data_IF_870362664746
#
_entry.id   IF_870362664746
#
_cell.length_a   1.000
_cell.length_b   1.000
_cell.length_c   1.000
_cell.angle_alpha   90.00
_cell.angle_beta   90.00
_cell.angle_gamma   90.00
#
_symmetry.space_group_name_H-M   'P 1'
#
loop_
_entity.id
_entity.type
_entity.pdbx_description
1 polymer ?
#
# COMPACT_ATOMS: atom_id res chain seq x y z
N UNK A 1 22.48 -15.25 -9.06
CA UNK A 1 22.83 -14.17 -8.46
C UNK A 1 21.73 -13.43 -8.14
N UNK A 2 21.38 -12.29 -6.95
CA UNK A 2 20.09 -11.69 -6.43
C UNK A 2 20.27 -10.27 -7.71
N UNK A 3 21.41 -10.25 -8.34
CA UNK A 3 21.28 -9.18 -9.52
C UNK A 3 20.70 -9.66 -10.98
N UNK A 4 20.66 -10.55 -10.84
CA UNK A 4 20.64 -11.83 -12.53
C UNK A 4 18.95 -11.84 -12.00
N UNK A 5 18.58 -12.12 -10.87
CA UNK A 5 16.44 -11.95 -10.68
C UNK A 5 16.55 -10.64 -10.95
N UNK A 6 17.25 -9.58 -10.11
CA UNK A 6 16.61 -8.18 -10.51
C UNK A 6 16.07 -7.37 -11.98
N UNK A 7 17.55 -7.97 -12.87
CA UNK A 7 17.90 -7.69 -13.98
C UNK A 7 16.47 -8.80 -14.95
N UNK A 8 16.35 -9.86 -14.65
CA UNK A 8 15.19 -10.65 -15.54
C UNK A 8 13.90 -9.97 -15.42
N UNK A 9 13.73 -9.45 -14.03
CA UNK A 9 12.03 -9.11 -13.79
C UNK A 9 11.96 -7.71 -14.54
N UNK A 10 13.11 -6.73 -14.31
CA UNK A 10 13.39 -6.03 -15.28
C UNK A 10 13.11 -6.02 -16.83
N UNK A 11 14.11 -6.79 -17.38
CA UNK A 11 13.70 -7.46 -18.84
C UNK A 11 12.07 -7.92 -18.83
N UNK A 12 11.54 -8.96 -18.01
CA UNK A 12 10.09 -9.39 -18.30
C UNK A 12 9.03 -8.48 -18.04
N UNK A 13 9.56 -7.80 -17.66
CA UNK A 13 7.82 -6.33 -17.34
C UNK A 13 8.31 -5.28 -18.77
N UNK A 14 9.78 -5.17 -19.09
CA UNK A 14 9.38 -4.54 -20.26
C UNK A 14 9.19 -5.13 -21.19
N UNK A 15 9.00 -6.51 -21.85
CA UNK A 15 8.44 -7.30 -22.68
C UNK A 15 7.17 -7.59 -23.15
N UNK A 16 6.41 -7.55 -21.57
CA UNK A 16 5.17 -7.62 -20.87
C UNK A 16 5.05 -6.07 -21.69
N UNK A 17 5.33 -5.40 -21.21
CA UNK A 17 5.12 -3.62 -21.74
C UNK A 17 4.92 -3.54 -23.09
N UNK A 18 5.94 -3.84 -24.10
CA UNK A 18 5.80 -3.86 -25.59
C UNK A 18 4.64 -4.72 -26.18
N UNK A 19 4.56 -5.53 -25.42
CA UNK A 19 3.72 -6.95 -25.87
C UNK A 19 2.11 -6.26 -25.70
N UNK A 20 1.75 -5.13 -24.53
CA UNK A 20 0.45 -4.97 -23.76
C UNK A 20 0.06 -3.42 -24.21
N UNK A 21 1.34 -2.77 -24.80
CA UNK A 21 1.04 -1.42 -24.39
C UNK A 21 1.17 -0.67 -23.31
N UNK A 22 1.65 -1.23 -21.95
CA UNK A 22 2.05 -0.33 -20.96
C UNK A 22 2.31 0.77 -20.55
N UNK A 23 3.47 0.91 -21.50
CA UNK A 23 4.24 2.44 -21.28
C UNK A 23 5.21 2.56 -20.40
N UNK A 24 5.66 1.06 -20.09
CA UNK A 24 6.89 1.17 -19.46
C UNK A 24 8.33 1.50 -19.77
N UNK A 25 8.49 1.45 -20.84
CA UNK A 25 9.72 2.35 -21.45
C UNK A 25 9.67 3.99 -20.85
N UNK A 26 8.80 4.38 -20.20
CA UNK A 26 9.37 5.81 -19.13
C UNK A 26 10.02 5.76 -17.98
N UNK A 27 9.76 4.11 -17.47
CA UNK A 27 10.23 3.91 -15.93
C UNK A 27 11.77 3.24 -16.38
N UNK A 28 12.19 3.96 -15.04
CA UNK A 28 13.80 3.66 -14.56
C UNK A 28 13.48 2.30 -14.30
N UNK A 29 14.73 1.10 -14.36
CA UNK A 29 15.49 0.14 -13.96
C UNK A 29 14.93 -0.10 -12.76
N UNK A 30 14.95 0.59 -11.91
CA UNK A 30 14.83 0.85 -10.68
C UNK A 30 13.47 0.78 -10.35
N UNK A 31 12.56 1.63 -10.54
CA UNK A 31 10.96 1.67 -10.83
C UNK A 31 10.39 0.40 -11.12
N UNK A 32 11.19 -0.41 -12.16
CA UNK A 32 10.63 -1.38 -12.72
C UNK A 32 11.03 -2.58 -11.67
N UNK A 33 11.83 -2.56 -10.57
CA UNK A 33 11.86 -3.80 -9.86
C UNK A 33 11.54 -3.68 -8.56
N UNK A 34 11.79 -2.13 -8.08
CA UNK A 34 11.89 -2.20 -6.55
C UNK A 34 10.54 -1.25 -6.32
N UNK A 35 9.96 -1.61 -5.41
CA UNK A 35 8.58 -1.56 -4.30
C UNK A 35 9.02 -0.11 -3.44
N UNK A 36 8.81 1.55 -3.81
CA UNK A 36 8.88 2.61 -3.72
C UNK A 36 7.61 2.56 -2.51
N UNK A 37 7.54 2.55 -1.30
CA UNK A 37 6.61 3.10 -0.30
C UNK A 37 7.14 4.52 -0.04
N UNK A 38 6.46 5.23 0.30
CA UNK A 38 6.08 6.53 0.55
C UNK A 38 5.08 6.81 1.72
N UNK A 39 5.14 8.37 2.59
CA UNK A 39 3.85 8.05 3.24
C UNK A 39 3.39 9.92 2.97
N UNK A 40 2.79 10.39 3.55
CA UNK A 40 1.88 11.69 3.31
C UNK A 40 1.24 11.93 4.72
N UNK A 41 2.63 12.76 5.49
CA UNK A 41 1.91 12.59 7.14
C UNK A 41 0.41 13.75 7.19
N UNK A 42 -0.75 13.08 7.87
CA UNK A 42 -0.16 12.15 8.65
C UNK A 42 -0.27 10.62 8.78
N UNK A 43 -1.81 10.30 7.86
CA UNK A 43 -2.44 9.18 7.54
C UNK A 43 -2.32 8.50 6.09
N UNK A 44 -1.17 8.78 5.36
CA UNK A 44 -1.60 8.51 3.88
C UNK A 44 -0.31 7.38 3.13
N UNK A 45 -0.32 6.64 3.09
CA UNK A 45 0.61 5.75 2.95
C UNK A 45 0.83 5.09 0.65
N UNK A 46 1.70 5.31 0.86
CA UNK A 46 1.44 4.72 -1.32
C UNK A 46 2.64 4.15 -1.18
N UNK A 47 2.04 2.74 -1.99
CA UNK A 47 3.22 1.96 -2.48
C UNK A 47 2.95 2.22 -4.04
N UNK A 48 4.25 2.20 -5.01
CA UNK A 48 4.47 2.64 -6.06
C UNK A 48 5.08 1.67 -7.01
N UNK A 49 3.83 1.13 -8.20
CA UNK A 49 4.73 -0.26 -8.94
C UNK A 49 4.59 0.21 -10.36
N UNK A 50 5.42 -0.26 -11.34
CA UNK A 50 4.70 -0.25 -12.24
C UNK A 50 3.44 -0.31 -12.92
N UNK A 51 2.81 -1.53 -12.34
CA UNK A 51 1.67 -1.53 -12.45
C UNK A 51 0.65 -0.82 -12.13
N UNK A 52 0.86 -0.43 -11.23
CA UNK A 52 -0.56 0.51 -9.85
C UNK A 52 0.64 1.36 -9.24
N UNK A 53 -0.09 2.23 -8.66
CA UNK A 53 0.03 3.16 -7.12
C UNK A 53 -1.08 2.81 -6.47
N UNK A 54 -0.90 1.94 -5.22
CA UNK A 54 -1.24 1.49 -4.13
C UNK A 54 -1.33 2.98 -2.93
N UNK A 55 -2.56 3.02 -3.16
CA UNK A 55 -2.52 4.39 -2.04
C UNK A 55 -3.22 3.71 -0.50
N UNK A 56 -2.95 4.31 0.01
CA UNK A 56 -4.14 3.63 1.87
C UNK A 56 -3.63 5.14 2.68
N UNK A 57 -5.25 5.12 3.37
CA UNK A 57 -5.24 6.69 3.84
C UNK A 57 -6.24 5.86 4.89
N UNK A 58 -5.72 6.47 6.41
CA UNK A 58 -6.23 5.89 7.67
C UNK A 58 -7.00 6.93 8.28
N UNK A 59 -8.18 7.09 8.72
CA UNK A 59 -8.71 8.42 8.77
C UNK A 59 -9.56 7.72 10.32
N UNK A 60 -9.19 8.71 11.32
CA UNK A 60 -9.80 8.05 12.68
C UNK A 60 -11.71 8.09 12.50
N UNK A 61 -11.77 7.02 13.72
CA UNK A 61 -13.13 6.80 13.68
C UNK A 61 -13.92 8.55 14.51
N UNK A 62 -14.78 9.02 14.38
CA UNK A 62 -15.16 10.11 14.94
C UNK A 62 -15.55 10.26 16.15
N UNK A 63 -15.45 8.85 16.65
CA UNK A 63 -16.12 9.02 18.33
C UNK A 63 -15.31 7.97 18.96
N UNK A 64 -15.01 6.81 18.35
CA UNK A 64 -14.19 5.46 19.09
C UNK A 64 -12.61 5.26 18.56
N UNK A 65 -11.67 5.76 19.63
CA UNK A 65 -10.34 5.84 19.30
C UNK A 65 -9.98 4.68 19.31
N UNK A 66 -10.73 3.42 19.71
CA UNK A 66 -10.37 1.96 18.91
C UNK A 66 -10.47 1.74 17.79
N UNK A 67 -11.33 2.63 16.88
CA UNK A 67 -11.46 2.98 15.65
C UNK A 67 -10.71 3.10 14.64
N UNK A 68 -10.55 2.78 13.18
CA UNK A 68 -10.49 3.74 12.20
C UNK A 68 -11.16 3.42 10.61
N UNK A 69 -11.43 3.91 10.07
CA UNK A 69 -11.73 3.39 8.81
C UNK A 69 -10.25 3.74 7.83
N UNK A 70 -10.41 2.51 6.85
CA UNK A 70 -8.76 1.68 6.33
C UNK A 70 -9.98 2.38 4.77
N UNK A 71 -9.23 3.60 4.36
CA UNK A 71 -9.59 3.48 2.69
C UNK A 71 -8.77 3.13 1.90
N UNK A 72 -8.51 1.96 0.74
CA UNK A 72 -7.77 1.21 -0.20
C UNK A 72 -7.87 1.72 -1.46
N UNK A 73 -7.30 2.13 -1.94
CA UNK A 73 -7.29 2.73 -3.63
C UNK A 73 -6.43 2.65 -4.37
N UNK A 74 -6.85 1.64 -5.62
CA UNK A 74 -4.92 1.13 -6.71
C UNK A 74 -5.57 2.37 -8.10
N UNK A 75 -4.75 2.69 -8.28
CA UNK A 75 -4.41 3.74 -9.22
C UNK A 75 -4.12 3.50 -10.48
N UNK A 76 -4.00 3.02 -11.41
CA UNK A 76 -3.23 2.44 -12.67
C UNK A 76 -3.88 3.56 -13.66
N UNK A 77 -2.80 2.66 -14.99
CA UNK A 77 -2.83 3.70 -16.28
C UNK A 77 -3.86 2.65 -17.10
N UNK A 78 -5.07 2.77 -17.69
CA UNK A 78 -5.93 2.62 -18.66
C UNK A 78 -5.21 1.41 -19.38
N UNK A 79 -5.49 0.31 -19.29
CA UNK A 79 -5.37 -0.70 -20.48
C UNK A 79 -6.78 -1.20 -21.48
N UNK A 80 -6.29 -1.51 -22.58
CA UNK A 80 -7.19 -1.87 -23.57
C UNK A 80 -7.17 -2.70 -24.18
N UNK A 81 -6.00 -3.38 -23.82
CA UNK A 81 -5.65 -5.00 -24.38
C UNK A 81 -6.50 -6.03 -23.22
N UNK A 82 -7.39 -6.48 -24.46
CA UNK A 82 -8.02 -7.62 -23.35
C UNK A 82 -7.33 -8.94 -23.11
N UNK A 83 -6.18 -9.10 -23.48
CA UNK A 83 -5.01 -10.27 -22.82
C UNK A 83 -4.66 -9.77 -21.44
N UNK A 84 -4.71 -8.52 -20.81
CA UNK A 84 -4.25 -7.53 -19.91
C UNK A 84 -5.08 -8.58 -18.45
N UNK A 85 -4.54 -9.07 -17.70
CA UNK A 85 -4.81 -9.73 -16.26
C UNK A 85 -4.01 -8.61 -15.06
N UNK A 86 -4.75 -7.77 -14.28
CA UNK A 86 -4.14 -7.28 -13.41
C UNK A 86 -3.08 -7.98 -12.37
N UNK A 87 -1.58 -7.60 -11.78
CA UNK A 87 -1.20 -8.97 -10.74
C UNK A 87 -2.18 -9.07 -9.46
N UNK A 88 -2.32 -10.43 -9.41
CA UNK A 88 -3.01 -10.31 -8.05
C UNK A 88 -2.30 -10.00 -6.88
N UNK A 89 -1.40 -9.22 -6.80
CA UNK A 89 -1.46 -8.39 -5.57
C UNK A 89 -1.91 -7.05 -5.23
N UNK A 90 -2.51 -6.89 -6.75
CA UNK A 90 -3.26 -5.61 -6.54
C UNK A 90 -5.02 -6.15 -5.85
N UNK A 91 -5.61 -6.46 -5.29
CA UNK A 91 -6.75 -6.91 -5.06
C UNK A 91 -7.64 -6.92 -5.52
N UNK A 92 -7.50 -6.72 -6.85
CA UNK A 92 -8.52 -6.31 -7.49
C UNK A 92 -9.44 -7.69 -8.24
N UNK A 93 -10.98 -7.70 -8.18
CA UNK A 93 -12.08 -8.29 -8.72
C UNK A 93 -11.55 -8.83 -10.25
N UNK A 94 -11.95 -9.84 -10.29
CA UNK A 94 -11.60 -10.54 -11.82
C UNK A 94 -12.24 -10.12 -13.11
N UNK A 95 -13.35 -9.58 -12.90
CA UNK A 95 -13.97 -8.31 -13.62
C UNK A 95 -13.55 -7.31 -13.42
N UNK A 96 -12.69 -6.31 -13.13
CA UNK A 96 -12.58 -4.62 -12.98
C UNK A 96 -11.94 -4.48 -14.38
N UNK A 97 -12.66 -3.21 -14.40
CA UNK A 97 -12.98 -2.44 -15.89
C UNK A 97 -11.25 -1.75 -15.60
N UNK A 98 -10.78 -2.43 -16.47
CA UNK A 98 -9.30 -1.91 -16.22
C UNK A 98 -8.88 -0.83 -17.47
N UNK A 99 -9.75 -0.30 -18.40
CA UNK A 99 -9.84 0.13 -19.55
C UNK A 99 -9.72 1.85 -19.16
N UNK A 100 -10.25 1.81 -17.99
CA UNK A 100 -10.19 3.36 -17.28
C UNK A 100 -12.02 3.73 -17.89
N UNK A 101 -12.82 3.29 -18.51
CA UNK A 101 -14.40 3.79 -19.31
C UNK A 101 -15.35 4.05 -18.13
N UNK A 102 -15.02 3.35 -17.26
CA UNK A 102 -15.98 3.25 -16.19
C UNK A 102 -14.84 3.70 -14.89
N UNK A 103 -15.70 4.46 -13.63
CA UNK A 103 -15.29 4.74 -12.38
C UNK A 103 -15.31 3.66 -12.10
N UNK A 104 -14.69 2.94 -10.97
CA UNK A 104 -14.88 2.04 -10.30
C UNK A 104 -15.69 2.26 -8.68
N UNK A 105 -16.61 1.57 -8.56
CA UNK A 105 -17.38 1.55 -7.56
C UNK A 105 -16.89 2.20 -5.80
N UNK A 106 -17.31 3.14 -5.13
CA UNK A 106 -16.62 2.81 -4.07
C UNK A 106 -17.54 1.68 -2.70
N UNK A 107 -17.15 0.81 -2.44
CA UNK A 107 -17.44 0.18 -1.58
C UNK A 107 -17.01 0.19 0.17
N UNK A 108 -17.80 0.11 1.18
CA UNK A 108 -17.58 -0.01 2.16
C UNK A 108 -17.99 -1.45 2.84
N UNK A 109 -16.87 -1.99 3.55
CA UNK A 109 -17.11 -3.52 4.51
C UNK A 109 -17.00 -3.20 5.82
N UNK A 110 -17.48 -3.90 6.61
CA UNK A 110 -16.70 -3.85 7.61
C UNK A 110 -15.76 -5.01 7.47
N UNK A 111 -14.04 -4.88 8.42
CA UNK A 111 -13.17 -5.61 8.39
C UNK A 111 -13.39 -6.81 7.56
N UNK A 112 -13.85 -7.46 8.83
CA UNK A 112 -14.17 -9.30 8.11
C UNK A 112 -14.65 -9.57 6.99
N UNK A 113 -15.84 -8.22 6.40
CA UNK A 113 -16.43 -9.26 5.01
C UNK A 113 -15.82 -8.51 4.13
N UNK A 114 -14.77 -7.67 3.75
CA UNK A 114 -13.84 -7.09 2.64
C UNK A 114 -13.29 -7.95 1.76
N UNK A 115 -14.08 -8.56 0.78
CA UNK A 115 -13.07 -8.84 -0.05
C UNK A 115 -12.13 -8.96 -1.01
N UNK A 116 -11.61 -7.23 -0.91
CA UNK A 116 -11.10 -7.09 -1.97
C UNK A 116 -9.56 -6.42 -1.01
N UNK A 117 -9.52 -7.06 0.19
CA UNK A 117 -8.43 -6.99 0.56
C UNK A 117 -7.01 -7.44 0.35
N UNK A 118 -7.11 -8.71 -0.34
CA UNK A 118 -6.29 -9.43 -1.18
C UNK A 118 -5.41 -10.29 0.09
N UNK A 119 -4.56 -10.96 -0.16
CA UNK A 119 -3.69 -11.91 0.46
C UNK A 119 -2.66 -11.04 1.43
N UNK A 120 -1.93 -10.08 1.05
CA UNK A 120 -0.75 -9.16 1.55
C UNK A 120 -2.09 -8.49 2.40
N UNK A 121 -2.82 -7.44 2.08
CA UNK A 121 -3.48 -6.44 3.33
C UNK A 121 -4.30 -7.96 3.84
N UNK A 122 -4.94 -8.28 3.63
CA UNK A 122 -5.59 -9.34 4.52
C UNK A 122 -4.95 -10.02 5.49
N UNK A 123 -3.57 -10.30 5.73
CA UNK A 123 -2.60 -10.23 6.94
C UNK A 123 -2.35 -9.55 7.81
N UNK A 124 -2.04 -8.20 7.03
CA UNK A 124 -1.93 -7.19 7.92
C UNK A 124 -3.21 -6.61 8.81
N UNK A 125 -4.44 -6.60 7.65
CA UNK A 125 -5.99 -6.69 8.99
C UNK A 125 -5.56 -7.41 9.96
N UNK A 126 -5.78 -8.37 9.56
CA UNK A 126 -5.72 -9.74 10.62
C UNK A 126 -5.29 -9.51 11.92
N UNK A 127 -3.58 -8.48 11.56
CA UNK A 127 -2.80 -8.68 12.44
C UNK A 127 -2.60 -7.32 13.73
N UNK A 128 -3.42 -6.29 12.74
CA UNK A 128 -3.48 -5.11 13.69
C UNK A 128 -4.50 -4.80 14.85
N UNK A 129 -5.19 -5.87 15.30
CA UNK A 129 -6.44 -5.63 16.22
C UNK A 129 -5.57 -6.04 17.83
N UNK A 130 -5.07 -7.35 17.40
CA UNK A 130 -4.14 -7.48 18.32
C UNK A 130 -2.47 -6.75 18.74
N UNK A 131 -2.12 -5.98 17.84
CA UNK A 131 -1.14 -5.10 18.14
C UNK A 131 -1.09 -4.16 18.87
N UNK A 132 -2.56 -3.14 18.55
CA UNK A 132 -3.46 -2.60 19.48
C UNK A 132 -3.95 -2.87 20.97
N UNK A 133 -4.39 -4.15 20.88
CA UNK A 133 -4.29 -4.75 22.14
C UNK A 133 -3.25 -5.01 22.98
N UNK A 134 -2.14 -5.60 22.14
CA UNK A 134 -0.65 -5.56 23.03
C UNK A 134 -0.29 -4.23 23.36
N UNK A 135 -0.75 -2.97 22.21
CA UNK A 135 -0.25 -1.59 23.45
C UNK A 135 -1.23 -1.06 24.68
N UNK A 136 -2.36 -1.78 24.08
CA UNK A 136 -2.95 -1.22 25.81
C UNK A 136 -2.93 -2.10 26.99
N UNK A 137 -1.63 -3.03 26.88
CA UNK A 137 -1.05 -3.77 28.33
C UNK A 137 -0.15 -2.76 29.11
N UNK A 138 -0.31 -3.47 30.52
CA UNK A 138 0.44 -2.57 31.34
C UNK A 138 1.79 -2.96 31.27
N UNK A 139 2.24 -3.66 30.52
CA UNK A 139 3.50 -4.36 30.28
C UNK A 139 4.12 -2.98 28.75
N UNK A 140 3.13 -2.72 28.03
CA UNK A 140 3.63 -1.34 26.95
C UNK A 140 4.55 -0.48 27.35
N UNK A 141 6.10 -0.42 27.25
CA UNK A 141 6.52 0.95 27.43
C UNK A 141 7.17 1.49 26.46
N UNK A 142 6.19 1.41 25.02
CA UNK A 142 6.79 2.34 23.69
C UNK A 142 7.38 1.20 22.53
N UNK A 143 7.39 1.70 21.26
CA UNK A 143 8.11 0.62 20.47
C UNK A 143 9.49 0.56 20.60
N UNK A 144 10.05 -0.51 20.04
CA UNK A 144 11.55 -0.41 19.94
C UNK A 144 11.82 -0.32 18.32
N UNK A 145 12.42 1.02 17.99
CA UNK A 145 13.15 1.20 16.91
C UNK A 145 14.21 0.54 15.88
N UNK A 146 14.04 0.18 15.17
CA UNK A 146 15.34 -0.51 14.82
C UNK A 146 16.37 0.82 13.99
N UNK A 147 17.12 0.25 13.93
CA UNK A 147 18.35 1.27 13.25
C UNK A 147 17.83 2.12 11.84
N UNK A 148 17.41 0.89 11.00
CA UNK A 148 16.22 1.02 9.14
C UNK A 148 14.92 1.91 9.33
N UNK A 149 14.62 1.82 10.94
CA UNK A 149 13.39 2.23 10.84
C UNK A 149 13.31 4.31 11.09
N UNK A 150 14.28 4.86 10.28
CA UNK A 150 14.28 6.44 10.49
C UNK A 150 12.70 7.04 10.23
N UNK A 151 12.23 6.39 8.77
CA UNK A 151 11.28 7.28 8.57
C UNK A 151 9.95 6.90 9.49
N UNK A 152 9.44 5.91 10.64
CA UNK A 152 8.78 5.76 11.28
C UNK A 152 8.99 6.63 12.87
N UNK A 153 10.41 6.91 13.04
CA UNK A 153 11.11 7.53 14.35
C UNK A 153 10.68 9.10 13.91
N UNK A 154 10.61 10.16 12.69
CA UNK A 154 10.71 10.86 11.56
C UNK A 154 8.95 11.08 12.05
N UNK A 155 8.03 10.20 11.44
CA UNK A 155 6.50 10.66 11.99
C UNK A 155 6.07 10.47 13.34
N UNK A 156 6.82 9.95 14.12
CA UNK A 156 6.64 9.94 15.49
C UNK A 156 6.95 11.31 16.09
N UNK A 157 7.98 11.86 15.35
CA UNK A 157 8.54 13.00 16.07
C UNK A 157 7.58 14.37 15.22
N UNK A 158 7.34 14.36 13.81
CA UNK A 158 6.30 15.29 13.93
C UNK A 158 5.15 15.20 14.45
N UNK A 159 4.61 13.93 14.80
CA UNK A 159 3.25 13.76 15.69
C UNK A 159 3.02 14.39 16.70
N UNK A 160 4.56 14.12 18.06
CA UNK A 160 4.51 14.64 19.32
C UNK A 160 4.62 16.01 19.04
N UNK A 161 5.35 16.71 17.98
CA UNK A 161 5.35 18.37 17.90
C UNK A 161 3.95 18.65 17.87
N UNK A 162 2.97 18.21 16.90
CA UNK A 162 1.95 19.15 16.73
C UNK A 162 0.96 18.34 17.37
N UNK A 163 0.90 17.64 18.37
CA UNK A 163 0.28 17.34 19.58
C UNK A 163 0.88 18.31 20.53
N UNK A 164 1.80 18.32 20.86
CA UNK A 164 2.25 19.86 21.90
C UNK A 164 3.08 18.96 22.98
N UNK A 165 3.89 17.52 22.46
CA UNK A 165 4.42 16.54 23.88
C UNK A 165 5.44 17.02 23.28
N UNK A 166 6.39 17.49 24.29
CA UNK A 166 7.84 17.65 24.44
C UNK A 166 8.37 16.40 24.89
N UNK A 167 9.79 16.23 23.91
CA UNK A 167 10.36 14.71 24.37
C UNK A 167 11.40 15.26 25.53
N UNK A 168 10.87 14.14 26.14
CA UNK A 168 11.93 14.57 27.66
C UNK A 168 13.34 13.83 27.41
#
# INVERSE_FOLDING_TARGET
>A
DLLDVRSAIQQGKRERSLRLGLGYERFTDGQLSDSWATGIFPNIQIGCHPEAIFLMRFLPHDTDPQKFWYDTMTLMFPVDDPNYCPPAWMGLPENTDVTGRNRAPTESYLKDEDPGLGLVLGQDAAFLPSVQEGMSSKAFQGQLWGEQEQRLRHFHVELEKRLGIQQS
#
